data_IF_500048134707
#
_entry.id   IF_500048134707
#
_cell.length_a   1.000
_cell.length_b   1.000
_cell.length_c   1.000
_cell.angle_alpha   90.00
_cell.angle_beta   90.00
_cell.angle_gamma   90.00
#
_symmetry.space_group_name_H-M   'P 1'
#
loop_
_entity.id
_entity.type
_entity.pdbx_description
1 polymer ?
#
# COMPACT_ATOMS: atom_id res chain seq x y z
N UNK A 1 -5.47 27.00 22.00
CA UNK A 1 -3.70 27.43 22.24
C UNK A 1 -3.12 26.74 21.36
N UNK A 2 -1.88 27.12 20.36
CA UNK A 2 -0.76 26.37 19.92
C UNK A 2 -0.17 25.42 21.12
N UNK A 3 0.17 24.55 20.86
CA UNK A 3 1.10 24.00 22.07
C UNK A 3 2.38 24.06 21.71
N UNK A 4 3.19 24.55 22.43
CA UNK A 4 4.61 24.56 21.87
C UNK A 4 5.50 23.40 21.86
N UNK A 5 6.32 23.61 20.90
CA UNK A 5 6.98 22.04 20.30
C UNK A 5 7.91 21.52 21.40
N UNK A 6 8.18 20.42 21.56
CA UNK A 6 8.76 19.72 22.57
C UNK A 6 10.16 20.38 22.51
N UNK A 7 11.25 20.28 23.84
CA UNK A 7 12.95 20.74 23.56
C UNK A 7 13.06 19.89 22.99
N UNK A 8 12.84 18.82 22.95
CA UNK A 8 13.90 18.02 21.79
C UNK A 8 13.50 17.70 20.35
N UNK A 9 12.46 18.58 19.91
CA UNK A 9 12.11 18.39 18.45
C UNK A 9 13.09 19.17 17.45
N UNK A 10 13.55 18.52 16.60
CA UNK A 10 14.36 18.86 15.49
C UNK A 10 13.62 19.57 14.50
N UNK A 11 13.59 20.62 14.17
CA UNK A 11 12.73 21.13 12.79
C UNK A 11 12.98 20.10 11.58
N UNK A 12 12.20 19.74 11.12
CA UNK A 12 12.07 19.11 9.19
C UNK A 12 12.96 20.04 8.44
N UNK A 13 14.09 19.63 7.62
CA UNK A 13 14.32 20.14 6.82
C UNK A 13 13.43 19.84 5.30
N UNK A 14 13.33 21.25 4.95
CA UNK A 14 12.98 21.33 2.88
C UNK A 14 13.34 20.02 2.58
N UNK A 15 12.78 19.02 1.67
CA UNK A 15 13.30 18.27 0.54
C UNK A 15 13.32 18.96 -0.95
N UNK A 16 14.06 18.71 -1.73
CA UNK A 16 14.14 19.00 -2.74
C UNK A 16 13.57 18.60 -4.05
N UNK A 17 13.30 19.61 -4.96
CA UNK A 17 12.60 18.82 -6.03
C UNK A 17 13.05 19.05 -7.65
N UNK A 18 13.55 18.23 -8.68
CA UNK A 18 14.08 18.68 -9.50
C UNK A 18 13.13 18.64 -10.45
N UNK A 19 12.06 18.46 -11.00
CA UNK A 19 11.02 18.40 -11.78
C UNK A 19 10.33 17.12 -11.66
N UNK A 20 11.37 15.91 -11.06
CA UNK A 20 10.96 14.30 -11.37
C UNK A 20 9.82 14.38 -9.86
N UNK A 21 8.99 13.15 -10.28
CA UNK A 21 8.13 13.04 -9.14
C UNK A 21 7.12 13.43 -8.74
N UNK A 22 5.74 13.45 -8.02
CA UNK A 22 4.52 14.06 -7.71
C UNK A 22 5.12 15.35 -7.44
N UNK A 23 3.91 16.09 -7.76
CA UNK A 23 4.30 17.83 -7.66
C UNK A 23 3.37 17.95 -6.43
N UNK A 24 1.86 17.32 -6.10
CA UNK A 24 1.72 17.64 -4.82
C UNK A 24 2.13 16.89 -3.95
N UNK A 25 2.93 15.99 -3.32
CA UNK A 25 3.72 15.44 -2.51
C UNK A 25 5.20 16.74 -2.37
N UNK A 26 5.57 16.66 -2.80
CA UNK A 26 6.77 18.07 -3.06
C UNK A 26 5.83 18.94 -2.23
N UNK A 27 4.99 19.57 -2.66
CA UNK A 27 3.80 20.78 -2.73
C UNK A 27 3.58 20.64 -1.03
N UNK A 28 2.74 19.97 -0.86
CA UNK A 28 2.61 19.34 0.60
C UNK A 28 3.22 19.01 1.23
N UNK A 29 4.38 18.18 1.59
CA UNK A 29 5.32 18.19 2.54
C UNK A 29 5.89 19.63 2.69
N UNK A 30 6.41 20.44 1.37
CA UNK A 30 6.82 21.80 1.34
C UNK A 30 6.33 22.88 2.57
N UNK A 31 4.86 22.88 2.16
CA UNK A 31 3.92 23.31 2.82
C UNK A 31 3.64 22.92 4.53
N UNK A 32 3.84 21.60 4.72
CA UNK A 32 3.88 21.23 6.17
C UNK A 32 5.01 21.80 6.85
N UNK A 33 6.25 21.38 6.29
CA UNK A 33 7.28 22.28 6.96
C UNK A 33 7.21 24.09 7.09
N UNK A 34 6.54 24.36 6.00
CA UNK A 34 6.91 25.81 6.14
C UNK A 34 5.78 26.51 7.39
N UNK A 35 4.77 25.52 7.23
CA UNK A 35 3.45 26.07 8.58
C UNK A 35 4.48 25.47 10.18
N UNK A 36 5.06 24.56 10.18
CA UNK A 36 5.35 24.07 11.12
C UNK A 36 6.65 25.20 11.95
N UNK A 37 6.99 25.86 11.06
CA UNK A 37 8.47 26.41 11.00
C UNK A 37 7.66 27.89 11.49
N UNK A 38 5.95 28.37 11.53
CA UNK A 38 5.18 29.32 11.96
C UNK A 38 5.87 30.45 10.73
N UNK A 39 6.07 30.40 9.52
CA UNK A 39 6.10 31.17 8.26
C UNK A 39 4.52 31.74 8.00
N UNK A 40 5.52 33.37 7.75
CA UNK A 40 3.84 34.19 6.85
C UNK A 40 3.91 33.65 5.39
N UNK A 41 2.86 33.96 4.32
CA UNK A 41 2.70 33.38 3.02
C UNK A 41 3.38 34.33 2.32
N UNK A 42 3.96 35.62 3.01
CA UNK A 42 5.50 36.19 1.91
C UNK A 42 6.57 35.39 1.98
N UNK A 43 6.84 34.79 3.56
CA UNK A 43 8.10 33.65 3.76
C UNK A 43 8.44 32.42 2.56
N UNK A 44 7.28 31.92 3.07
CA UNK A 44 6.66 30.82 2.19
C UNK A 44 7.47 31.02 0.40
N UNK A 45 6.61 31.80 -0.14
CA UNK A 45 6.88 32.46 -1.68
C UNK A 45 7.90 32.45 -1.46
N UNK A 46 9.01 33.40 -0.77
CA UNK A 46 10.55 33.41 -1.15
C UNK A 46 11.29 32.14 -0.73
N UNK A 47 11.31 30.85 0.55
CA UNK A 47 11.17 30.19 0.79
C UNK A 47 11.28 28.62 -0.05
N UNK A 48 10.20 28.92 -0.80
CA UNK A 48 9.77 27.49 -1.51
C UNK A 48 10.64 27.34 -2.71
N UNK A 49 11.11 28.44 -3.41
CA UNK A 49 12.23 28.51 -4.61
C UNK A 49 13.14 27.78 -4.32
N UNK A 50 13.62 27.91 -3.14
CA UNK A 50 15.05 26.94 -2.41
C UNK A 50 14.93 25.87 -2.38
N UNK A 51 13.52 24.87 -2.49
CA UNK A 51 13.52 23.62 -3.16
C UNK A 51 13.66 23.54 -4.12
N UNK A 52 13.57 24.09 -5.16
CA UNK A 52 13.96 23.89 -6.25
C UNK A 52 14.72 23.56 -6.92
N UNK A 53 15.16 22.03 -7.97
CA UNK A 53 16.19 22.02 -8.21
C UNK A 53 16.44 21.88 -9.59
N UNK A 54 17.46 21.70 -10.66
CA UNK A 54 17.47 21.47 -12.33
C UNK A 54 16.23 22.22 -12.93
N UNK A 55 15.76 21.37 -13.44
CA UNK A 55 14.11 21.36 -14.48
C UNK A 55 13.49 22.55 -13.64
N UNK A 56 12.69 22.30 -12.36
CA UNK A 56 12.12 23.04 -11.49
C UNK A 56 12.61 24.36 -10.92
N UNK A 57 14.15 24.52 -10.95
CA UNK A 57 14.60 25.68 -10.68
C UNK A 57 14.12 26.67 -12.02
N UNK A 58 14.58 26.23 -13.34
CA UNK A 58 14.23 27.07 -14.07
C UNK A 58 13.05 27.46 -14.61
N UNK A 59 12.36 26.51 -14.84
CA UNK A 59 10.85 26.43 -14.54
C UNK A 59 10.55 27.84 -13.42
N UNK A 60 10.48 27.93 -12.60
CA UNK A 60 10.35 28.55 -11.58
C UNK A 60 11.33 30.61 -12.14
N UNK A 61 11.96 30.27 -12.50
CA UNK A 61 12.81 31.61 -13.05
C UNK A 61 12.38 32.29 -13.81
N UNK A 62 11.79 31.57 -15.15
CA UNK A 62 11.03 31.52 -16.44
C UNK A 62 9.52 31.97 -16.03
N UNK A 63 8.79 32.53 -14.73
CA UNK A 63 7.78 33.08 -14.29
C UNK A 63 8.03 34.89 -14.76
N UNK A 64 6.60 35.32 -15.23
CA UNK A 64 6.85 36.59 -15.22
C UNK A 64 7.05 36.91 -13.55
N UNK A 65 7.84 38.33 -13.96
CA UNK A 65 7.70 39.12 -12.27
C UNK A 65 6.71 39.98 -12.17
N UNK A 66 6.50 39.40 -10.87
CA UNK A 66 5.17 39.75 -9.62
C UNK A 66 3.77 39.08 -10.41
N UNK A 67 4.24 37.83 -11.03
CA UNK A 67 2.92 37.25 -11.03
C UNK A 67 2.68 35.87 -10.45
N UNK A 68 3.33 36.45 -9.04
CA UNK A 68 3.25 35.64 -7.51
C UNK A 68 3.13 36.47 -6.73
N UNK A 69 1.61 36.81 -6.29
CA UNK A 69 1.20 37.48 -4.81
C UNK A 69 1.17 36.86 -3.72
N UNK A 70 1.03 35.59 -3.77
CA UNK A 70 0.46 34.62 -2.27
C UNK A 70 1.18 33.10 -2.46
N UNK A 71 1.01 32.27 -1.44
CA UNK A 71 1.66 31.18 -1.56
C UNK A 71 0.80 30.29 -2.27
N UNK A 72 -1.12 30.64 -2.19
CA UNK A 72 -1.87 30.25 -2.91
C UNK A 72 -1.95 30.09 -4.19
N UNK A 73 -1.23 31.18 -4.84
CA UNK A 73 -0.71 31.74 -6.03
C UNK A 73 0.25 30.65 -6.90
N UNK A 74 1.51 30.25 -6.10
CA UNK A 74 2.44 29.88 -6.42
C UNK A 74 2.58 28.55 -6.42
N UNK A 75 1.71 27.70 -5.34
CA UNK A 75 1.08 26.43 -5.42
C UNK A 75 0.22 26.08 -6.91
N UNK A 76 -0.90 26.91 -7.17
CA UNK A 76 -1.35 26.96 -8.49
C UNK A 76 -0.26 26.18 -9.57
N UNK A 77 0.59 27.96 -9.78
CA UNK A 77 1.16 27.55 -10.69
C UNK A 77 2.26 26.95 -11.18
N UNK A 78 2.94 26.11 -9.66
CA UNK A 78 3.35 24.75 -9.53
C UNK A 78 3.16 23.62 -10.00
N UNK A 79 1.68 23.45 -9.72
CA UNK A 79 1.03 22.51 -9.70
C UNK A 79 0.75 22.54 -11.15
N UNK A 80 0.44 23.54 -11.78
CA UNK A 80 -0.06 23.84 -13.21
C UNK A 80 1.21 23.37 -13.99
N UNK A 81 2.50 23.31 -13.87
CA UNK A 81 3.72 23.26 -14.31
C UNK A 81 4.41 22.52 -14.53
N UNK A 82 3.81 21.64 -13.52
CA UNK A 82 4.47 19.84 -13.13
C UNK A 82 3.35 19.02 -13.62
N UNK A 83 2.10 19.35 -13.73
CA UNK A 83 1.01 18.38 -13.92
C UNK A 83 1.32 17.00 -14.20
N UNK A 84 1.81 17.32 -15.48
CA UNK A 84 2.23 15.89 -16.14
C UNK A 84 2.96 15.12 -15.68
N UNK A 85 3.68 15.38 -14.30
CA UNK A 85 4.46 14.33 -13.60
C UNK A 85 3.76 14.04 -12.28
N UNK A 86 2.61 14.44 -12.20
CA UNK A 86 1.67 14.01 -11.07
C UNK A 86 0.91 12.56 -11.45
N UNK A 87 1.25 11.90 -10.46
CA UNK A 87 0.95 10.64 -10.57
C UNK A 87 -0.67 10.52 -10.67
N UNK A 88 -0.70 9.84 -12.00
CA UNK A 88 -1.96 9.77 -12.03
C UNK A 88 -2.50 8.41 -11.30
N UNK A 89 -3.83 9.15 -10.63
CA UNK A 89 -4.34 8.28 -9.94
C UNK A 89 -5.37 7.25 -10.42
N UNK A 90 -5.10 6.17 -10.18
CA UNK A 90 -5.84 5.24 -11.09
C UNK A 90 -7.50 4.73 -10.86
N UNK A 91 -8.49 4.70 -11.71
CA UNK A 91 -10.00 4.74 -11.35
C UNK A 91 -10.62 3.26 -10.61
N UNK A 92 -11.86 3.51 -10.18
CA UNK A 92 -12.23 2.40 -9.36
C UNK A 92 -12.21 1.09 -9.97
N UNK A 93 -11.91 0.84 -11.22
CA UNK A 93 -12.38 -0.02 -12.18
C UNK A 93 -10.39 -0.76 -12.19
N UNK A 94 -9.35 -0.46 -11.61
CA UNK A 94 -8.36 -0.66 -11.54
C UNK A 94 -8.12 -1.72 -10.32
N UNK A 95 -9.02 -1.72 -9.19
CA UNK A 95 -9.41 -2.84 -8.32
C UNK A 95 -9.92 -4.35 -9.18
N UNK A 96 -10.78 -3.99 -9.95
CA UNK A 96 -11.08 -5.64 -10.55
C UNK A 96 -9.78 -5.51 -11.76
N UNK A 97 -8.95 -5.26 -11.25
CA UNK A 97 -7.91 -5.87 -12.75
C UNK A 97 -6.55 -7.05 -11.06
N UNK A 98 -7.24 -6.25 -9.85
CA UNK A 98 -6.23 -7.05 -8.57
C UNK A 98 -7.02 -8.27 -8.39
N UNK A 99 -6.23 -9.35 -8.98
CA UNK A 99 -6.95 -10.84 -8.90
C UNK A 99 -6.56 -11.76 -8.09
N UNK A 100 -6.73 -12.41 -7.47
CA UNK A 100 -6.26 -13.30 -6.31
C UNK A 100 -5.49 -14.64 -7.08
N UNK A 101 -4.23 -14.86 -6.84
CA UNK A 101 -3.68 -15.99 -8.39
C UNK A 101 -3.58 -17.23 -7.59
N UNK A 102 -3.70 -18.25 -8.69
CA UNK A 102 -3.86 -19.25 -8.07
C UNK A 102 -3.11 -19.94 -7.03
N UNK A 103 -1.88 -19.50 -6.89
CA UNK A 103 -1.25 -20.00 -6.00
C UNK A 103 -0.97 -19.05 -4.53
N UNK A 104 -1.54 -18.04 -4.55
CA UNK A 104 -1.21 -16.94 -4.02
C UNK A 104 -1.90 -17.00 -2.72
N UNK A 105 -1.62 -16.54 -1.53
CA UNK A 105 -2.40 -16.71 0.25
C UNK A 105 -3.22 -15.58 -0.03
N UNK A 106 -4.42 -16.01 0.76
CA UNK A 106 -5.15 -14.84 0.96
C UNK A 106 -4.64 -13.81 1.64
N UNK A 107 -4.01 -13.85 2.51
CA UNK A 107 -2.73 -12.57 3.15
C UNK A 107 -1.97 -11.56 1.74
N UNK A 108 -1.25 -12.33 0.92
CA UNK A 108 -0.59 -11.51 0.05
C UNK A 108 -1.63 -11.02 -0.57
N UNK A 109 -2.64 -11.20 -1.28
CA UNK A 109 -3.93 -10.76 -1.92
C UNK A 109 -4.50 -10.04 -0.98
N UNK A 110 -4.63 -9.94 -0.15
CA UNK A 110 -5.40 -8.37 0.50
C UNK A 110 -4.23 -7.99 0.54
N UNK A 111 -2.97 -7.78 1.03
CA UNK A 111 -1.88 -6.35 1.43
C UNK A 111 -1.99 -6.28 -0.30
N UNK A 112 -1.38 -6.79 -1.36
CA UNK A 112 -2.14 -5.97 -3.08
C UNK A 112 -2.80 -5.25 -2.93
N UNK A 113 -4.34 -6.02 -2.71
CA UNK A 113 -5.65 -5.33 -2.83
C UNK A 113 -5.96 -4.04 -1.97
N UNK A 114 -5.30 -3.97 -0.58
CA UNK A 114 -5.28 -2.65 0.22
C UNK A 114 -3.93 -1.64 -0.43
N UNK A 115 -2.76 -2.57 -0.91
CA UNK A 115 -2.19 -1.28 -1.19
C UNK A 115 -2.57 -0.40 -2.32
N UNK A 116 -3.06 -1.47 -4.09
CA UNK A 116 -4.28 -0.79 -4.84
C UNK A 116 -5.05 0.04 -4.53
N UNK A 117 -5.86 0.16 -3.32
CA UNK A 117 -6.81 0.81 -3.15
C UNK A 117 -6.10 2.33 -2.93
N UNK A 118 -4.65 2.53 -2.30
CA UNK A 118 -4.21 3.42 -1.86
C UNK A 118 -3.76 4.26 -3.48
N UNK A 119 -3.71 3.89 -4.51
CA UNK A 119 -3.54 4.51 -5.82
C UNK A 119 -4.91 4.97 -6.91
N UNK A 120 -5.98 4.25 -6.00
CA UNK A 120 -7.41 5.15 -6.19
C UNK A 120 -8.05 6.36 -5.91
N UNK A 121 -8.32 7.03 -7.01
CA UNK A 121 -9.29 8.44 -6.62
C UNK A 121 -10.51 8.10 -6.09
N UNK A 122 -10.95 8.83 -5.18
CA UNK A 122 -12.45 8.85 -4.71
C UNK A 122 -13.05 7.65 -4.22
N UNK A 123 -12.22 6.60 -3.67
CA UNK A 123 -12.90 5.31 -3.52
C UNK A 123 -13.53 5.12 -2.47
N UNK A 124 -14.75 4.42 -3.04
CA UNK A 124 -15.97 4.05 -2.24
C UNK A 124 -15.80 2.58 -1.52
N UNK A 125 -16.00 2.71 -0.02
CA UNK A 125 -16.05 1.50 0.31
C UNK A 125 -17.11 -0.35 -0.41
N UNK A 126 -17.89 0.55 -0.77
CA UNK A 126 -18.67 -0.29 -1.37
C UNK A 126 -18.02 -1.09 -2.57
N UNK A 127 -16.93 0.06 -3.65
CA UNK A 127 -16.32 -0.87 -4.79
C UNK A 127 -14.77 -1.72 -3.70
N UNK A 128 -14.47 -0.96 -2.78
CA UNK A 128 -13.29 -2.22 -2.18
C UNK A 128 -14.08 -3.86 -1.90
N UNK A 129 -15.54 -3.93 -1.22
CA UNK A 129 -16.09 -4.51 -1.27
C UNK A 129 -16.41 -5.48 -2.15
N UNK A 130 -17.37 -5.02 -2.98
CA UNK A 130 -17.25 -5.62 -4.54
C UNK A 130 -16.13 -6.13 -5.06
N UNK A 131 -15.06 -5.11 -5.22
CA UNK A 131 -13.17 -5.80 -5.59
C UNK A 131 -13.14 -6.92 -5.09
N UNK A 132 -12.81 -7.16 -4.00
CA UNK A 132 -12.50 -8.34 -2.87
C UNK A 132 -13.55 -9.50 -2.90
N UNK A 133 -14.86 -9.08 -3.35
CA UNK A 133 -15.78 -10.37 -3.64
C UNK A 133 -16.00 -10.61 -4.60
N UNK A 134 -15.90 -9.86 -5.71
CA UNK A 134 -15.16 -10.52 -7.36
C UNK A 134 -14.34 -11.19 -7.27
N UNK A 135 -13.02 -10.64 -6.76
CA UNK A 135 -11.93 -10.98 -7.25
C UNK A 135 -10.64 -11.77 -6.15
N UNK A 136 -11.39 -12.25 -5.44
CA UNK A 136 -10.65 -13.26 -4.29
C UNK A 136 -11.11 -14.48 -4.81
N UNK A 137 -9.95 -15.43 -4.46
CA UNK A 137 -10.32 -16.91 -5.21
C UNK A 137 -11.18 -17.91 -3.74
N UNK A 138 -11.02 -17.06 -2.22
CA UNK A 138 -11.33 -17.96 -1.49
C UNK A 138 -12.95 -17.95 -1.97
N UNK A 139 -13.92 -19.01 -2.17
CA UNK A 139 -15.19 -19.17 -1.59
C UNK A 139 -16.16 -18.94 -0.92
N UNK A 140 -15.30 -19.40 0.37
CA UNK A 140 -15.73 -19.05 1.52
C UNK A 140 -15.80 -17.80 1.97
N UNK A 141 -13.86 -17.06 1.78
CA UNK A 141 -14.50 -15.81 2.02
C UNK A 141 -15.56 -14.84 1.29
N UNK A 142 -15.57 -15.40 -0.18
CA UNK A 142 -16.94 -14.68 -0.82
C UNK A 142 -18.10 -14.71 -0.70
N UNK A 143 -18.77 -15.89 -0.14
CA UNK A 143 -19.32 -16.56 0.67
C UNK A 143 -19.95 -15.60 1.50
N UNK A 144 -18.95 -15.56 2.75
CA UNK A 144 -18.82 -14.75 3.72
C UNK A 144 -19.39 -13.52 3.69
N UNK A 145 -18.75 -12.32 2.55
CA UNK A 145 -18.79 -11.05 2.18
C UNK A 145 -20.23 -11.43 1.60
N UNK A 146 -20.90 -11.92 0.83
CA UNK A 146 -22.45 -11.74 0.24
C UNK A 146 -23.41 -11.91 1.40
N UNK A 147 -23.19 -13.17 2.16
CA UNK A 147 -24.36 -13.21 3.21
C UNK A 147 -23.99 -12.34 4.24
N UNK A 148 -23.20 -11.28 4.66
CA UNK A 148 -22.88 -10.53 5.48
C UNK A 148 -22.13 -8.90 5.00
N UNK A 149 -22.56 -8.31 4.26
CA UNK A 149 -22.13 -7.61 3.77
C UNK A 149 -20.99 -6.64 4.51
N UNK A 150 -20.15 -6.41 4.48
CA UNK A 150 -19.38 -4.86 5.73
C UNK A 150 -20.08 -3.75 5.12
N UNK A 151 -20.27 -2.74 6.21
CA UNK A 151 -20.47 -1.66 5.84
C UNK A 151 -19.69 -0.56 5.74
N UNK A 152 -18.54 -1.41 6.91
CA UNK A 152 -17.32 -0.13 6.58
C UNK A 152 -15.95 -1.17 6.61
N UNK A 153 -14.77 -0.74 5.53
CA UNK A 153 -13.58 -0.79 5.89
C UNK A 153 -13.01 -1.71 6.46
N UNK A 154 -12.79 -1.87 8.12
CA UNK A 154 -13.13 -1.92 8.81
C UNK A 154 -13.51 -3.43 8.94
N UNK A 155 -14.63 -3.41 8.86
CA UNK A 155 -15.29 -4.97 8.91
C UNK A 155 -14.85 -6.05 7.89
N UNK A 156 -14.69 -4.99 6.91
CA UNK A 156 -14.07 -5.55 5.85
C UNK A 156 -12.58 -6.62 6.10
N UNK A 157 -11.65 -5.61 6.43
CA UNK A 157 -10.40 -6.08 6.78
C UNK A 157 -10.65 -6.72 8.34
N UNK A 158 -10.98 -6.80 9.07
CA UNK A 158 -11.63 -7.74 10.54
C UNK A 158 -11.91 -9.28 9.62
N UNK A 159 -13.03 -9.20 9.23
CA UNK A 159 -13.33 -10.60 8.44
C UNK A 159 -12.32 -11.27 7.66
N UNK A 160 -11.58 -10.64 7.03
CA UNK A 160 -10.44 -10.83 6.24
C UNK A 160 -9.18 -11.52 6.49
N UNK A 161 -9.01 -10.77 8.11
CA UNK A 161 -7.90 -11.32 9.02
C UNK A 161 -8.57 -12.48 9.41
N UNK A 162 -9.46 -12.71 9.75
CA UNK A 162 -10.05 -14.06 10.36
C UNK A 162 -10.35 -15.48 9.64
N UNK A 163 -10.37 -14.76 7.91
CA UNK A 163 -9.89 -16.33 6.79
C UNK A 163 -8.77 -16.24 6.90
N UNK A 164 -7.38 -14.86 6.94
CA UNK A 164 -6.46 -15.33 6.77
C UNK A 164 -5.87 -16.57 8.07
N UNK A 165 -6.53 -16.18 9.34
CA UNK A 165 -5.76 -17.10 10.35
C UNK A 165 -6.25 -18.15 10.29
N UNK A 166 -7.26 -18.54 9.35
CA UNK A 166 -8.34 -19.83 9.38
C UNK A 166 -7.16 -20.36 8.06
N UNK A 167 -6.83 -20.11 7.46
CA UNK A 167 -6.10 -20.65 6.13
C UNK A 167 -4.66 -20.59 6.34
N UNK A 168 -3.88 -20.10 7.49
CA UNK A 168 -2.95 -20.76 8.63
C UNK A 168 -3.00 -21.64 8.91
N UNK A 169 -4.15 -21.62 9.82
CA UNK A 169 -4.37 -22.51 10.69
C UNK A 169 -4.52 -24.18 10.01
N UNK A 170 -5.28 -24.00 9.04
CA UNK A 170 -5.39 -25.16 7.82
C UNK A 170 -3.84 -25.39 6.85
N UNK A 171 -3.22 -24.62 6.83
CA UNK A 171 -1.43 -25.10 6.36
C UNK A 171 -1.32 -25.41 7.19
N UNK A 172 -0.83 -25.49 8.22
CA UNK A 172 -0.38 -25.87 9.36
C UNK A 172 -0.89 -27.78 9.58
N UNK A 173 -2.27 -27.77 10.00
CA UNK A 173 -2.69 -28.92 10.16
C UNK A 173 -2.24 -29.71 8.92
N UNK A 174 -2.41 -29.30 7.57
CA UNK A 174 -1.88 -30.25 6.57
C UNK A 174 -1.26 -30.31 6.03
N UNK A 175 0.12 -29.53 6.56
CA UNK A 175 1.41 -29.92 6.60
C UNK A 175 1.79 -31.48 8.30
N UNK A 176 1.43 -30.87 9.14
CA UNK A 176 1.69 -32.04 10.12
C UNK A 176 1.05 -33.30 9.53
N UNK A 177 -0.51 -33.49 8.77
CA UNK A 177 -0.94 -34.71 8.44
C UNK A 177 0.36 -35.67 6.74
N UNK A 178 0.72 -34.49 6.46
CA UNK A 178 1.66 -34.95 5.07
C UNK A 178 3.50 -35.32 5.79
N UNK A 179 3.83 -34.83 6.73
CA UNK A 179 4.55 -35.24 7.66
C UNK A 179 4.63 -36.66 8.09
N UNK A 180 3.75 -36.74 9.02
CA UNK A 180 2.73 -37.87 9.32
C UNK A 180 3.27 -39.38 8.32
N UNK A 181 2.24 -38.71 6.97
CA UNK A 181 2.11 -39.74 6.06
C UNK A 181 3.53 -40.38 5.45
N UNK A 182 4.29 -39.55 5.76
CA UNK A 182 5.78 -39.52 5.25
C UNK A 182 6.73 -40.16 6.07
N UNK A 183 5.82 -40.22 7.58
CA UNK A 183 7.16 -41.26 8.21
C UNK A 183 6.37 -42.75 8.51
N UNK A 184 4.90 -42.53 8.27
CA UNK A 184 4.40 -44.03 8.02
C UNK A 184 4.88 -44.52 7.10
N UNK A 185 4.96 -43.79 6.09
CA UNK A 185 5.53 -45.11 4.68
C UNK A 185 6.55 -45.17 4.48
N UNK A 186 7.42 -44.85 5.18
CA UNK A 186 8.89 -44.51 5.37
C UNK A 186 9.26 -45.98 6.58
N UNK A 187 8.47 -46.09 7.41
CA UNK A 187 8.12 -47.08 8.47
C UNK A 187 7.94 -48.59 7.39
N UNK A 188 6.73 -48.66 6.98
CA UNK A 188 6.50 -49.45 6.29
C UNK A 188 7.34 -49.85 5.32
N UNK A 189 8.13 -48.84 4.78
CA UNK A 189 9.18 -49.65 3.69
C UNK A 189 10.80 -50.26 4.58
N UNK A 190 10.82 -49.70 5.30
CA UNK A 190 11.89 -50.40 6.56
C UNK A 190 11.67 -51.70 6.57
N UNK A 191 10.02 -52.19 7.35
CA UNK A 191 9.68 -53.35 8.27
C UNK A 191 9.64 -54.24 6.98
N UNK A 192 9.36 -53.98 5.45
CA UNK A 192 9.55 -54.62 4.60
C UNK A 192 10.50 -55.57 4.21
N UNK A 193 11.97 -54.43 3.99
CA UNK A 193 13.15 -54.60 4.19
C UNK A 193 13.64 -55.66 4.60
N UNK A 194 13.41 -55.59 6.17
CA UNK A 194 14.13 -56.46 7.63
C UNK A 194 13.47 -58.03 7.15
N UNK A 195 12.13 -58.45 6.94
CA UNK A 195 11.68 -59.32 6.82
C UNK A 195 11.89 -60.20 5.41
N UNK A 196 12.35 -59.51 4.94
CA UNK A 196 13.16 -59.93 3.11
C UNK A 196 14.45 -60.75 3.22
N UNK A 197 15.21 -60.54 4.23
CA UNK A 197 16.52 -60.78 4.40
C UNK A 197 16.72 -62.15 5.36
N UNK A 198 15.29 -62.92 5.50
CA UNK A 198 15.77 -63.83 6.83
C UNK A 198 15.55 -65.45 5.40
N UNK A 199 15.60 -65.73 4.43
CA UNK A 199 15.19 -66.38 3.58
C UNK A 199 16.30 -66.88 2.23
N UNK A 200 17.19 -67.29 2.73
CA UNK A 200 18.72 -67.66 2.21
C UNK A 200 20.08 -68.48 3.17
N UNK A 201 19.65 -69.45 3.68
CA UNK A 201 20.23 -70.29 4.05
C UNK A 201 19.75 -72.03 4.46
N UNK A 202 19.99 -72.84 3.14
CA UNK A 202 19.62 -74.25 3.21
C UNK A 202 20.68 -74.65 2.05
#
# INVERSE_FOLDING_TARGET
>A
MVKPLPKKFKMPQLTTYSGKGDPYDHMQNSEAVMLLHGWEDAIMCRAFPLTLTEHARIWFNNLKEGSISNFNQLRKKFIDGFLINARRKKDASYLLTIKQEEKESLKDYVERFCAATLEVQDLQATVVVSGMLQRARSRDFQKSLSLNQPLTLGDLFSRANKFILSEDVMRHINAGKRDKKRKDRDETNDEGRKTGRGNEHR
#
